data_IF_829368548058
#
_entry.id   IF_829368548058
#
_cell.length_a   1.000
_cell.length_b   1.000
_cell.length_c   1.000
_cell.angle_alpha   90.00
_cell.angle_beta   90.00
_cell.angle_gamma   90.00
#
_symmetry.space_group_name_H-M   'P 1'
#
loop_
_entity.id
_entity.type
_entity.pdbx_description
1 polymer ?
#
# COMPACT_ATOMS: atom_id res chain seq x y z
N UNK A 1 94.29 32.24 21.78
CA UNK A 1 92.84 32.34 23.06
C UNK A 1 91.82 31.68 22.61
N UNK A 2 91.36 30.61 23.27
CA UNK A 2 89.99 30.20 23.07
C UNK A 2 89.57 29.50 22.32
N UNK A 3 88.54 28.00 23.07
CA UNK A 3 88.38 26.91 22.14
C UNK A 3 87.10 26.90 21.52
N UNK A 4 86.60 25.94 20.99
CA UNK A 4 85.09 25.10 21.41
C UNK A 4 84.28 25.15 19.76
N UNK A 5 83.43 24.42 19.19
CA UNK A 5 83.69 23.05 19.56
C UNK A 5 81.50 22.70 18.90
N UNK A 6 81.64 21.91 18.21
CA UNK A 6 80.50 20.77 17.51
C UNK A 6 78.96 21.91 17.02
N UNK A 7 78.64 21.22 16.04
CA UNK A 7 77.32 20.15 16.14
C UNK A 7 76.82 20.37 14.63
N UNK A 8 76.92 19.49 13.68
CA UNK A 8 76.05 18.81 13.78
C UNK A 8 74.27 19.13 13.08
N UNK A 9 74.21 19.14 11.53
CA UNK A 9 72.98 19.36 10.61
C UNK A 9 72.21 19.20 9.87
N UNK A 10 71.89 17.53 9.66
CA UNK A 10 71.59 17.12 8.45
C UNK A 10 69.81 17.87 8.04
N UNK A 11 69.93 18.49 7.03
CA UNK A 11 68.71 18.74 6.14
C UNK A 11 68.35 17.52 6.08
N UNK A 12 67.05 16.33 6.74
CA UNK A 12 65.73 15.82 6.06
C UNK A 12 64.74 16.60 5.83
N UNK A 13 64.27 16.53 4.40
CA UNK A 13 63.32 17.24 3.94
C UNK A 13 61.76 16.49 4.21
N UNK A 14 61.28 16.90 5.49
CA UNK A 14 59.93 16.31 5.69
C UNK A 14 59.07 16.70 4.55
N UNK A 15 58.76 15.68 3.93
CA UNK A 15 57.77 15.52 2.78
C UNK A 15 56.34 15.08 3.49
N UNK A 16 55.53 16.37 3.85
CA UNK A 16 54.18 15.96 4.74
C UNK A 16 53.17 15.61 3.50
N UNK A 17 52.77 14.51 3.83
CA UNK A 17 51.80 13.80 2.92
C UNK A 17 50.83 14.14 3.35
N UNK A 18 49.88 15.25 2.72
CA UNK A 18 48.69 15.26 2.94
C UNK A 18 47.74 13.85 2.68
N UNK A 19 47.72 12.80 3.46
CA UNK A 19 46.19 12.35 3.70
C UNK A 19 45.45 12.84 3.41
N UNK A 20 44.69 13.22 2.11
CA UNK A 20 43.08 13.38 2.22
C UNK A 20 42.52 11.83 2.19
N UNK A 21 41.71 12.00 3.51
CA UNK A 21 41.23 11.04 3.47
C UNK A 21 39.54 11.27 2.76
N UNK A 22 39.75 10.33 1.55
CA UNK A 22 38.65 10.15 0.98
C UNK A 22 37.58 9.26 2.02
N UNK A 23 36.75 10.36 2.89
CA UNK A 23 35.46 9.44 3.10
C UNK A 23 34.93 8.57 2.08
N UNK A 24 34.86 7.33 1.63
CA UNK A 24 34.13 6.57 0.94
C UNK A 24 32.66 7.32 1.14
N UNK A 25 32.14 8.07 0.48
CA UNK A 25 30.51 7.74 1.02
C UNK A 25 30.08 6.15 0.22
N UNK A 26 29.78 5.55 0.98
CA UNK A 26 29.20 4.39 1.03
C UNK A 26 28.19 4.47 0.15
N UNK A 27 27.41 4.33 -1.15
CA UNK A 27 26.64 4.75 -2.12
C UNK A 27 25.66 4.52 -1.30
N UNK A 28 24.44 5.06 -0.80
CA UNK A 28 22.85 4.94 -0.47
C UNK A 28 22.36 3.66 -1.25
N UNK A 29 22.55 2.20 -0.95
CA UNK A 29 22.07 0.96 -1.39
C UNK A 29 20.73 1.21 -1.95
N UNK A 30 20.85 1.29 -3.51
CA UNK A 30 20.04 1.44 -4.09
C UNK A 30 19.12 0.42 -3.53
N UNK A 31 17.89 0.57 -3.46
CA UNK A 31 16.51 -0.08 -2.82
C UNK A 31 15.94 -1.44 -4.37
N UNK A 32 16.62 -1.19 -4.93
CA UNK A 32 16.39 -1.83 -6.39
C UNK A 32 18.04 -2.20 -7.29
N UNK A 33 17.36 -3.74 -7.73
CA UNK A 33 18.30 -4.22 -8.21
C UNK A 33 18.45 -3.84 -9.93
N UNK A 34 18.99 -2.92 -10.47
CA UNK A 34 18.75 -2.15 -11.94
C UNK A 34 20.25 -3.40 -12.29
N UNK A 35 20.28 -4.18 -12.01
CA UNK A 35 21.69 -5.01 -12.68
C UNK A 35 20.98 -6.30 -13.10
N UNK A 36 19.43 -7.00 -12.46
CA UNK A 36 18.74 -7.89 -12.64
C UNK A 36 18.43 -8.37 -14.26
N UNK A 37 18.92 -9.59 -13.89
CA UNK A 37 18.69 -10.44 -15.59
C UNK A 37 17.26 -10.59 -15.28
N UNK A 38 16.59 -10.31 -14.16
CA UNK A 38 15.15 -11.12 -14.12
C UNK A 38 14.26 -10.11 -14.98
N UNK A 39 12.83 -10.61 -15.00
CA UNK A 39 11.77 -9.55 -15.33
C UNK A 39 10.12 -10.30 -14.34
N UNK A 40 9.40 -9.72 -14.03
CA UNK A 40 8.05 -10.20 -13.72
C UNK A 40 7.11 -9.55 -14.06
N UNK A 41 5.81 -10.29 -13.94
CA UNK A 41 4.82 -9.58 -14.46
C UNK A 41 4.08 -9.44 -12.71
N UNK A 42 3.34 -8.71 -12.51
CA UNK A 42 2.40 -8.58 -11.61
C UNK A 42 1.40 -9.21 -11.81
N UNK A 43 0.74 -9.64 -10.13
CA UNK A 43 -0.50 -10.35 -10.31
C UNK A 43 -1.75 -9.30 -10.49
N UNK A 44 -2.89 -10.21 -10.61
CA UNK A 44 -4.30 -8.78 -10.76
C UNK A 44 -4.59 -8.69 -9.33
N UNK A 45 -5.32 -7.55 -9.46
CA UNK A 45 -5.60 -7.42 -8.25
C UNK A 45 -7.18 -7.79 -7.73
N UNK A 46 -7.35 -8.52 -6.30
CA UNK A 46 -8.46 -9.79 -6.12
C UNK A 46 -8.21 -9.56 -4.72
N UNK A 47 -9.43 -9.65 -4.14
CA UNK A 47 -9.27 -10.10 -2.97
C UNK A 47 -9.00 -10.89 -2.50
N UNK A 48 -8.49 -12.19 -2.99
CA UNK A 48 -8.17 -13.80 -2.81
C UNK A 48 -6.27 -13.45 -3.24
N UNK A 49 -5.75 -12.36 -3.97
CA UNK A 49 -4.41 -12.31 -4.27
C UNK A 49 -3.73 -11.90 -3.32
N UNK A 50 -3.20 -13.02 -2.92
CA UNK A 50 -1.46 -13.32 -1.67
C UNK A 50 -0.46 -12.40 -2.05
N UNK A 51 -0.82 -11.81 -3.46
CA UNK A 51 0.86 -10.74 -3.57
C UNK A 51 0.24 -9.37 -2.72
N UNK A 52 -0.96 -8.94 -2.11
CA UNK A 52 -1.11 -7.93 -1.04
C UNK A 52 -0.46 -6.91 -1.65
N UNK A 53 -0.93 -6.09 -3.11
CA UNK A 53 0.25 -4.73 -3.21
C UNK A 53 0.09 -3.21 -2.49
N UNK A 54 -1.28 -3.51 -2.02
CA UNK A 54 -1.31 -1.58 -1.51
C UNK A 54 -1.70 -2.08 -0.34
N UNK A 55 -1.36 -0.91 0.37
CA UNK A 55 -2.03 -0.88 1.89
C UNK A 55 -3.26 -0.45 2.26
N UNK A 56 -3.66 0.22 1.16
CA UNK A 56 -5.39 0.18 1.53
C UNK A 56 -6.13 -1.21 1.07
N UNK A 57 -6.74 -1.94 1.82
CA UNK A 57 -6.94 -3.64 1.50
C UNK A 57 -8.65 -2.85 0.51
N UNK A 58 -9.83 -1.86 0.57
CA UNK A 58 -10.31 -1.43 0.21
C UNK A 58 -9.99 -1.70 -1.44
N UNK A 59 -8.71 -1.20 -2.05
CA UNK A 59 -8.57 -1.02 -3.92
C UNK A 59 -8.38 -2.62 -4.22
N UNK A 60 -8.49 -3.82 -3.06
CA UNK A 60 -8.56 -5.15 -3.50
C UNK A 60 -9.91 -5.81 -3.40
N UNK A 61 -10.68 -4.79 -2.99
CA UNK A 61 -12.45 -4.91 -2.48
C UNK A 61 -13.04 -5.62 -3.98
N UNK A 62 -14.38 -6.76 -3.84
CA UNK A 62 -14.65 -6.88 -5.18
C UNK A 62 -15.71 -5.45 -4.83
N UNK A 63 -15.88 -5.20 -6.20
CA UNK A 63 -16.54 -3.71 -5.79
C UNK A 63 -18.04 -4.15 -5.33
N UNK A 64 -18.68 -2.79 -4.95
CA UNK A 64 -19.72 -2.90 -4.65
C UNK A 64 -20.90 -3.61 -5.52
N UNK A 65 -21.05 -2.66 -6.60
CA UNK A 65 -21.93 -3.78 -7.87
C UNK A 65 -21.71 -4.69 -8.05
N UNK A 66 -21.17 -5.82 -7.81
CA UNK A 66 -20.70 -7.22 -8.65
C UNK A 66 -20.64 -7.64 -7.30
N UNK A 67 -20.79 -7.30 -5.59
CA UNK A 67 -20.72 -8.10 -4.80
C UNK A 67 -22.31 -8.45 -4.51
N UNK A 68 -23.38 -9.09 -5.44
CA UNK A 68 -24.76 -9.06 -5.30
C UNK A 68 -25.12 -10.64 -4.32
N UNK A 69 -24.21 -11.03 -3.81
CA UNK A 69 -24.25 -12.17 -2.56
C UNK A 69 -24.29 -11.23 -1.44
N UNK A 70 -23.83 -10.49 -1.34
CA UNK A 70 -23.69 -9.41 0.16
C UNK A 70 -24.45 -8.20 -0.06
N UNK A 71 -25.27 -7.79 -1.29
CA UNK A 71 -26.00 -6.73 -1.29
C UNK A 71 -27.37 -7.13 -1.14
N UNK A 72 -28.43 -6.62 -0.91
CA UNK A 72 -29.61 -6.74 -0.21
C UNK A 72 -30.46 -5.61 -0.96
N UNK A 73 -31.42 -5.80 -1.54
CA UNK A 73 -32.59 -4.16 -1.48
C UNK A 73 -32.09 -3.91 -3.11
N UNK A 74 -32.53 -2.62 -3.19
CA UNK A 74 -32.12 -1.57 -4.07
C UNK A 74 -30.73 -0.71 -3.82
N UNK A 75 -29.92 -0.36 -4.36
CA UNK A 75 -28.65 0.49 -4.38
C UNK A 75 -29.05 1.19 -5.51
N UNK A 76 -28.60 2.02 -5.15
CA UNK A 76 -28.04 3.21 -6.51
C UNK A 76 -26.51 3.84 -5.47
N UNK A 77 -25.54 3.82 -7.01
CA UNK A 77 -23.75 4.12 -6.69
C UNK A 77 -23.88 5.35 -7.66
N UNK A 78 -22.82 5.92 -6.74
CA UNK A 78 -22.09 7.38 -7.25
C UNK A 78 -21.48 6.97 -8.51
N UNK A 79 -20.40 7.86 -9.37
CA UNK A 79 -19.64 7.63 -10.28
C UNK A 79 -18.28 6.64 -9.73
N UNK A 80 -17.88 6.62 -8.83
CA UNK A 80 -16.83 6.48 -8.51
C UNK A 80 -17.01 4.86 -7.43
N UNK A 81 -18.50 4.08 -7.60
CA UNK A 81 -18.68 2.89 -7.27
C UNK A 81 -19.19 2.75 -5.96
N UNK A 82 -19.46 3.78 -4.32
CA UNK A 82 -19.62 3.88 -3.69
C UNK A 82 -21.68 3.89 -3.61
N UNK A 83 -22.25 3.14 -2.67
CA UNK A 83 -23.48 3.03 -2.37
C UNK A 83 -24.01 4.64 -2.11
N UNK A 84 -24.65 5.36 -2.79
CA UNK A 84 -25.10 6.51 -2.68
C UNK A 84 -26.55 6.67 -1.61
N UNK A 85 -27.76 5.60 -2.17
CA UNK A 85 -28.89 5.22 -2.09
C UNK A 85 -28.54 3.74 -1.63
N UNK A 86 -29.65 3.73 -0.42
CA UNK A 86 -29.81 1.61 -0.17
C UNK A 86 -31.00 2.18 0.55
N UNK A 87 -31.96 1.08 -0.48
CA UNK A 87 -33.60 1.08 -0.17
C UNK A 87 -33.94 0.99 1.83
N UNK A 88 -34.96 1.05 2.46
CA UNK A 88 -35.10 0.57 3.71
C UNK A 88 -35.21 -1.03 3.77
N UNK A 89 -34.31 -1.40 4.95
CA UNK A 89 -33.90 -2.88 4.90
C UNK A 89 -33.15 -3.57 4.16
N UNK A 90 -32.38 -2.68 3.41
CA UNK A 90 -31.15 -3.34 2.34
C UNK A 90 -29.79 -2.98 2.84
N UNK A 91 -29.12 -3.53 2.03
CA UNK A 91 -27.91 -3.70 2.44
C UNK A 91 -26.81 -3.54 1.29
N UNK A 92 -25.50 -2.52 1.00
CA UNK A 92 -24.13 -2.56 0.54
C UNK A 92 -23.32 -4.10 1.06
N UNK A 93 -23.10 -4.44 0.29
CA UNK A 93 -21.62 -5.70 0.71
C UNK A 93 -20.44 -5.88 -0.46
N UNK A 94 -19.19 -5.95 0.59
CA UNK A 94 -18.00 -5.89 -0.20
C UNK A 94 -17.10 -7.11 0.55
N UNK A 95 -16.24 -7.77 0.12
CA UNK A 95 -15.53 -8.15 0.42
C UNK A 95 -14.28 -8.02 0.39
N UNK A 96 -13.32 -7.94 0.76
CA UNK A 96 -12.22 -7.11 1.01
C UNK A 96 -10.64 -7.79 1.42
N UNK A 97 -11.16 -9.68 1.63
CA UNK A 97 -10.11 -10.32 2.29
C UNK A 97 -10.99 -11.99 1.70
N UNK A 98 -10.16 -12.38 1.12
CA UNK A 98 -10.76 -13.99 0.74
C UNK A 98 -9.34 -15.12 0.41
N UNK A 99 -9.85 -15.97 1.88
CA UNK A 99 -9.00 -17.34 1.57
C UNK A 99 -7.62 -16.48 1.27
N UNK A 100 -6.81 -15.50 2.26
CA UNK A 100 -5.62 -15.43 2.14
C UNK A 100 -4.98 -15.93 3.45
N UNK A 101 -4.34 -16.82 3.23
CA UNK A 101 -3.24 -17.76 4.12
C UNK A 101 -2.78 -16.49 5.00
N UNK A 102 -2.59 -16.88 6.08
CA UNK A 102 -2.18 -16.00 7.59
C UNK A 102 -1.06 -16.08 7.44
N UNK A 103 -0.26 -14.44 7.80
CA UNK A 103 0.96 -14.03 7.51
C UNK A 103 1.02 -13.05 6.72
N UNK A 104 -0.09 -13.14 5.62
CA UNK A 104 0.14 -12.56 4.03
C UNK A 104 -0.01 -11.06 3.74
N UNK A 105 -0.77 -10.95 5.01
CA UNK A 105 -1.50 -9.45 6.04
C UNK A 105 -0.99 -9.64 7.14
N UNK A 106 -0.71 -8.20 7.84
CA UNK A 106 -0.48 -8.10 9.71
C UNK A 106 -1.86 -8.38 10.21
N UNK A 107 -1.95 -9.15 11.03
CA UNK A 107 -3.12 -9.65 12.01
C UNK A 107 -2.83 -8.40 12.74
N UNK A 108 -4.12 -8.38 13.58
CA UNK A 108 -4.53 -7.36 14.58
C UNK A 108 -5.18 -6.13 13.97
N UNK A 109 -4.94 -5.02 14.86
CA UNK A 109 -5.70 -3.63 14.51
C UNK A 109 -5.91 -3.34 13.38
N UNK A 110 -6.83 -3.13 12.16
CA UNK A 110 -7.21 -2.11 11.10
C UNK A 110 -7.49 -0.73 11.45
N UNK A 111 -7.25 0.34 11.11
CA UNK A 111 -7.87 1.47 11.04
C UNK A 111 -9.22 1.52 9.62
N UNK A 112 -10.16 2.01 9.54
CA UNK A 112 -11.27 1.94 8.70
C UNK A 112 -11.22 3.33 8.67
N UNK A 113 -10.98 4.28 7.50
CA UNK A 113 -11.53 5.60 7.56
C UNK A 113 -12.46 5.97 6.64
N UNK A 114 -13.48 6.69 6.79
CA UNK A 114 -14.01 7.08 5.39
C UNK A 114 -14.74 8.47 5.72
N UNK A 115 -15.42 9.17 4.66
CA UNK A 115 -16.01 10.54 4.62
C UNK A 115 -17.71 9.71 4.98
N UNK A 116 -18.63 10.70 4.99
CA UNK A 116 -20.08 10.65 5.01
C UNK A 116 -20.48 10.41 6.09
N UNK A 117 -22.44 9.69 5.86
CA UNK A 117 -22.63 9.57 7.18
C UNK A 117 -23.44 7.84 7.08
N UNK A 118 -23.68 7.15 7.67
CA UNK A 118 -24.25 6.11 7.61
C UNK A 118 -23.62 5.07 8.70
N UNK A 119 -24.01 3.50 8.62
CA UNK A 119 -23.81 2.44 9.32
C UNK A 119 -22.72 1.39 8.44
N UNK A 120 -22.17 1.36 8.82
CA UNK A 120 -20.92 0.23 8.85
C UNK A 120 -20.83 -0.72 9.76
N UNK A 121 -21.00 -2.17 8.64
CA UNK A 121 -20.74 -3.47 10.02
C UNK A 121 -19.65 -4.07 9.35
N UNK A 122 -18.75 -4.86 10.17
CA UNK A 122 -18.24 -5.91 9.70
C UNK A 122 -18.16 -7.12 9.71
N UNK A 123 -18.07 -8.38 8.92
CA UNK A 123 -17.90 -9.59 9.33
C UNK A 123 -16.85 -10.53 8.98
N UNK A 124 -17.17 -11.64 8.82
CA UNK A 124 -16.36 -12.52 9.58
C UNK A 124 -15.12 -12.46 9.67
N UNK A 125 -13.88 -12.70 9.69
CA UNK A 125 -12.47 -12.65 10.57
C UNK A 125 -12.77 -11.35 10.94
N UNK A 126 -13.72 -10.12 10.18
CA UNK A 126 -13.30 -8.33 10.75
C UNK A 126 -14.33 -8.51 11.39
N UNK A 127 -13.87 -7.92 12.99
CA UNK A 127 -15.00 -7.66 14.43
C UNK A 127 -14.63 -5.75 14.25
N UNK A 128 -16.25 -5.04 14.53
CA UNK A 128 -15.16 -3.62 14.96
C UNK A 128 -15.01 -3.55 16.18
N UNK A 129 -14.17 -3.63 17.01
CA UNK A 129 -13.56 -2.91 18.20
C UNK A 129 -13.84 -1.42 19.08
N UNK A 130 -13.71 -0.46 18.03
CA UNK A 130 -13.90 1.27 18.50
C UNK A 130 -14.58 2.11 17.09
N UNK A 131 -15.86 2.52 17.46
CA UNK A 131 -16.28 3.78 16.17
C UNK A 131 -16.10 4.91 16.86
N UNK A 132 -15.61 5.46 15.79
CA UNK A 132 -15.45 7.62 15.86
C UNK A 132 -15.95 8.13 14.43
N UNK A 133 -16.33 9.35 14.69
CA UNK A 133 -16.47 9.86 13.56
C UNK A 133 -15.62 9.52 12.27
N UNK A 134 -15.64 9.40 11.19
CA UNK A 134 -14.89 9.06 9.96
C UNK A 134 -13.96 8.20 10.28
N UNK A 135 -14.18 7.28 11.25
CA UNK A 135 -13.17 6.32 11.94
C UNK A 135 -13.86 5.30 12.72
N UNK A 136 -13.65 3.77 11.48
CA UNK A 136 -13.32 2.96 12.72
C UNK A 136 -12.36 2.41 13.07
N UNK A 137 -12.31 1.44 14.52
CA UNK A 137 -10.87 0.18 14.66
C UNK A 137 -11.87 -1.04 14.69
N UNK A 138 -11.29 -1.64 13.54
CA UNK A 138 -11.42 -3.43 13.36
C UNK A 138 -10.47 -4.21 13.77
N UNK A 139 -10.49 -5.61 14.59
CA UNK A 139 -9.24 -6.58 15.13
C UNK A 139 -9.75 -7.13 13.16
N UNK A 140 -8.35 -7.58 12.63
CA UNK A 140 -8.67 -8.32 11.51
C UNK A 140 -7.70 -9.85 11.84
N UNK A 141 -8.16 -10.82 12.03
CA UNK A 141 -7.21 -11.66 12.35
C UNK A 141 -7.17 -13.24 12.16
N UNK A 142 -6.93 -13.88 11.72
CA UNK A 142 -7.01 -15.65 10.76
C UNK A 142 -7.75 -16.14 11.81
N UNK A 143 -8.81 -16.62 11.07
CA UNK A 143 -9.36 -17.99 10.86
C UNK A 143 -9.14 -19.01 11.93
N UNK A 144 -10.02 -19.98 12.27
CA UNK A 144 -9.25 -21.32 13.06
C UNK A 144 -8.48 -21.72 12.11
N UNK A 145 -9.09 -22.44 10.45
CA UNK A 145 -8.58 -23.19 9.45
C UNK A 145 -7.19 -22.03 8.87
N UNK A 146 -6.65 -20.81 9.48
CA UNK A 146 -5.68 -20.34 9.64
C UNK A 146 -5.66 -19.66 8.15
N UNK A 147 -6.93 -19.17 7.66
CA UNK A 147 -6.75 -18.40 6.51
C UNK A 147 -7.52 -17.23 6.88
N UNK A 148 -7.26 -15.69 6.04
CA UNK A 148 -8.23 -14.47 6.68
C UNK A 148 -9.18 -14.42 5.33
N UNK A 149 -10.76 -14.01 6.22
CA UNK A 149 -11.85 -13.99 5.21
C UNK A 149 -12.93 -12.45 5.65
N UNK A 150 -12.90 -11.65 5.14
CA UNK A 150 -13.64 -10.53 6.34
C UNK A 150 -14.07 -9.66 4.76
N UNK A 151 -15.57 -9.14 5.20
CA UNK A 151 -16.55 -8.31 4.58
C UNK A 151 -17.03 -7.14 5.84
N UNK A 152 -17.43 -6.03 4.71
CA UNK A 152 -17.76 -5.01 5.18
C UNK A 152 -19.34 -4.78 4.55
N UNK A 153 -19.97 -3.97 5.23
CA UNK A 153 -21.46 -3.89 5.00
C UNK A 153 -21.81 -2.39 5.16
N UNK A 154 -22.35 -1.94 4.38
CA UNK A 154 -22.91 -0.28 4.55
C UNK A 154 -24.53 -1.04 4.77
N UNK A 155 -25.14 -0.60 6.01
CA UNK A 155 -26.03 -0.83 6.41
C UNK A 155 -27.02 0.11 6.42
N UNK A 156 -27.02 1.42 6.14
CA UNK A 156 -27.53 2.68 5.92
C UNK A 156 -26.41 3.66 5.85
N UNK A 157 -27.17 4.94 4.76
CA UNK A 157 -26.39 5.93 4.17
C UNK A 157 -27.24 7.15 4.01
N UNK A 158 -26.71 8.23 4.01
CA UNK A 158 -27.29 9.55 4.31
C UNK A 158 -27.32 9.92 2.96
N UNK A 159 -28.55 9.70 1.58
CA UNK A 159 -28.02 10.13 0.21
C UNK A 159 -27.69 11.86 0.56
N UNK A 160 -27.57 12.59 1.65
CA UNK A 160 -26.80 13.82 0.53
C UNK A 160 -25.76 14.03 1.34
N UNK A 161 -24.93 13.55 1.91
CA UNK A 161 -23.78 12.90 2.73
C UNK A 161 -23.41 11.43 2.88
N UNK A 162 -23.38 10.55 1.85
CA UNK A 162 -23.38 9.23 1.32
C UNK A 162 -21.81 8.92 2.04
N UNK A 163 -21.68 7.34 2.19
CA UNK A 163 -20.48 6.97 2.68
C UNK A 163 -19.43 6.67 1.60
N UNK A 164 -18.45 7.29 1.36
CA UNK A 164 -17.57 6.87 0.41
C UNK A 164 -16.05 7.05 0.81
N UNK A 165 -14.98 7.30 0.27
CA UNK A 165 -13.72 6.87 0.08
C UNK A 165 -13.35 6.27 1.49
N UNK A 166 -13.90 4.96 1.76
CA UNK A 166 -13.30 4.16 2.93
C UNK A 166 -12.45 3.46 2.31
N UNK A 167 -11.19 3.63 3.48
CA UNK A 167 -9.73 3.06 3.26
C UNK A 167 -9.74 1.76 4.38
N UNK A 168 -9.25 1.15 4.07
CA UNK A 168 -9.34 -0.06 5.36
C UNK A 168 -7.38 -0.55 5.60
N UNK A 169 -6.80 0.45 6.54
CA UNK A 169 -5.37 0.54 6.46
C UNK A 169 -5.05 -0.41 7.60
N UNK A 170 -3.51 -0.81 7.18
CA UNK A 170 -3.07 -1.51 8.29
C UNK A 170 -1.93 -0.84 9.37
N UNK A 171 -1.92 -1.19 10.43
CA UNK A 171 -1.43 -0.80 11.78
C UNK A 171 0.45 -0.27 11.19
N UNK A 172 0.64 0.36 11.96
CA UNK A 172 2.25 0.93 11.69
C UNK A 172 2.53 2.17 10.73
N UNK A 173 3.67 1.91 9.83
CA UNK A 173 3.46 2.71 8.76
C UNK A 173 5.08 2.44 8.21
N UNK A 174 5.95 3.45 7.75
CA UNK A 174 7.24 3.42 6.96
C UNK A 174 8.20 4.49 7.46
N UNK A 175 9.15 4.58 7.30
CA UNK A 175 10.22 5.39 7.82
C UNK A 175 10.40 6.34 6.45
N UNK A 176 10.23 7.47 6.03
CA UNK A 176 10.56 8.66 5.15
C UNK A 176 11.69 8.05 4.05
N UNK A 177 12.86 7.74 5.06
CA UNK A 177 14.11 7.49 3.70
C UNK A 177 13.91 5.94 3.59
N UNK A 178 13.11 4.82 3.79
CA UNK A 178 12.96 3.53 3.44
C UNK A 178 11.55 3.40 3.60
N UNK A 179 10.85 3.61 2.66
CA UNK A 179 9.52 2.71 2.28
C UNK A 179 9.42 1.32 1.81
N UNK A 180 10.17 0.76 1.77
CA UNK A 180 10.32 -0.46 1.50
C UNK A 180 10.31 -1.33 3.04
N UNK A 181 10.17 -0.86 3.85
CA UNK A 181 10.10 -1.46 5.74
C UNK A 181 8.78 -0.93 6.29
N UNK A 182 8.07 -2.20 6.63
CA UNK A 182 7.01 -1.50 7.36
C UNK A 182 7.87 -1.36 8.75
N UNK A 183 7.29 -0.35 9.57
CA UNK A 183 7.48 -0.54 10.98
C UNK A 183 6.53 0.09 11.79
N UNK A 184 6.47 -0.32 13.32
CA UNK A 184 5.13 -0.77 14.04
C UNK A 184 4.90 0.72 14.87
N UNK A 185 6.20 1.60 15.18
CA UNK A 185 6.31 2.80 15.71
C UNK A 185 6.81 3.75 15.30
N UNK A 186 6.70 4.96 15.79
CA UNK A 186 7.84 5.98 15.48
C UNK A 186 9.57 5.42 16.13
N UNK A 187 9.41 4.88 17.09
CA UNK A 187 10.45 4.06 17.38
C UNK A 187 11.52 3.37 16.93
N UNK A 188 10.78 3.01 15.54
CA UNK A 188 11.65 1.92 14.84
C UNK A 188 12.20 2.95 13.62
N UNK A 189 12.36 4.16 13.41
CA UNK A 189 12.58 5.25 12.79
C UNK A 189 13.64 5.63 13.14
N UNK A 190 14.84 5.56 11.96
CA UNK A 190 16.07 7.03 12.45
C UNK A 190 15.49 7.92 11.52
N UNK A 191 14.76 8.33 11.20
CA UNK A 191 14.01 9.31 10.52
C UNK A 191 12.79 9.40 10.56
N UNK A 192 11.93 10.43 9.94
CA UNK A 192 10.66 10.87 10.30
C UNK A 192 9.44 9.73 9.83
N UNK A 193 8.55 9.02 11.06
CA UNK A 193 7.89 8.45 10.63
C UNK A 193 6.73 8.51 10.19
N UNK A 194 6.05 7.77 8.94
CA UNK A 194 5.02 8.13 8.11
C UNK A 194 3.80 7.18 8.34
N UNK A 195 2.98 7.18 9.63
CA UNK A 195 2.34 6.23 9.84
C UNK A 195 1.37 6.42 8.29
N UNK A 196 0.51 4.65 7.88
CA UNK A 196 -0.51 4.56 7.27
C UNK A 196 -1.76 5.41 7.21
N UNK A 197 -2.07 5.30 8.58
CA UNK A 197 -3.20 6.27 8.93
C UNK A 197 -3.46 7.84 7.89
N UNK A 198 -2.19 8.36 8.59
CA UNK A 198 -2.13 9.61 8.36
C UNK A 198 -1.62 10.11 6.67
N UNK A 199 -0.83 9.02 6.19
CA UNK A 199 -0.39 9.06 4.98
C UNK A 199 -0.68 8.13 3.69
N UNK A 200 -1.40 7.47 3.62
CA UNK A 200 -2.59 6.77 2.53
C UNK A 200 -2.58 7.64 1.63
N UNK A 201 -3.26 8.76 1.65
CA UNK A 201 -2.66 9.64 -0.03
C UNK A 201 -1.27 9.29 -0.46
N UNK A 202 -0.40 9.23 0.43
CA UNK A 202 1.35 8.84 -1.02
C UNK A 202 1.35 7.77 -0.38
N UNK A 203 1.32 7.04 0.36
CA UNK A 203 1.52 5.70 0.79
C UNK A 203 0.70 4.93 0.27
N UNK A 204 0.73 4.19 -1.35
CA UNK A 204 -0.11 3.32 -1.55
C UNK A 204 0.07 1.65 -1.51
N UNK A 205 1.25 1.47 -2.00
CA UNK A 205 2.33 -0.33 -1.81
C UNK A 205 2.28 -0.22 -0.58
N UNK A 206 1.88 -2.06 -0.42
CA UNK A 206 2.65 -2.73 1.37
C UNK A 206 4.15 -2.76 0.51
N UNK A 207 4.84 -1.99 2.21
CA UNK A 207 6.40 -2.37 2.25
C UNK A 207 6.86 -3.96 1.56
N UNK A 208 6.12 -4.96 2.17
CA UNK A 208 6.06 -6.26 1.67
C UNK A 208 6.55 -6.59 0.23
N UNK A 209 5.33 -5.82 -0.51
CA UNK A 209 5.37 -5.81 -1.87
C UNK A 209 6.24 -5.52 -2.43
N UNK A 210 6.51 -4.00 -2.13
CA UNK A 210 7.96 -3.20 -3.25
C UNK A 210 9.22 -3.49 -2.77
N UNK A 211 9.60 -4.70 -1.41
CA UNK A 211 10.57 -5.13 -0.62
C UNK A 211 10.79 -6.65 -2.05
N UNK A 212 9.59 -7.20 -2.10
CA UNK A 212 9.29 -8.23 -3.18
C UNK A 212 9.84 -8.24 -4.35
N UNK A 213 9.18 -7.04 -5.22
CA UNK A 213 9.19 -6.51 -6.48
C UNK A 213 10.31 -6.08 -6.71
N UNK A 214 11.39 -5.40 -5.78
CA UNK A 214 12.86 -4.83 -6.06
C UNK A 214 13.85 -5.46 -6.57
N UNK A 215 13.57 -6.87 -6.76
CA UNK A 215 14.88 -7.77 -6.91
C UNK A 215 14.37 -7.62 -8.68
N UNK A 216 13.51 -7.28 -9.58
CA UNK A 216 13.31 -7.66 -10.81
C UNK A 216 13.59 -6.16 -11.34
N UNK A 217 14.39 -6.13 -12.54
CA UNK A 217 14.46 -5.17 -13.17
C UNK A 217 13.73 -5.03 -13.68
N UNK A 218 13.11 -5.16 -14.36
CA UNK A 218 11.63 -5.32 -15.87
C UNK A 218 10.28 -5.80 -14.98
N UNK A 219 9.22 -5.18 -15.11
CA UNK A 219 7.80 -4.92 -14.55
C UNK A 219 7.08 -5.32 -15.89
N UNK A 220 6.43 -6.02 -16.10
CA UNK A 220 5.06 -6.08 -16.80
C UNK A 220 3.90 -6.04 -15.74
N UNK A 221 3.05 -5.02 -16.56
CA UNK A 221 1.91 -4.76 -15.57
C UNK A 221 0.55 -5.62 -16.44
N UNK A 222 0.45 -6.58 -17.21
CA UNK A 222 -0.93 -6.92 -17.75
C UNK A 222 -2.05 -7.27 -16.81
N UNK A 223 -1.71 -7.89 -15.98
CA UNK A 223 -2.07 -8.68 -14.88
C UNK A 223 -3.10 -7.16 -13.65
N UNK A 224 -1.78 -6.38 -13.41
CA UNK A 224 -2.63 -5.21 -13.00
C UNK A 224 -3.26 -4.34 -13.63
N UNK A 225 -2.74 -4.31 -14.48
CA UNK A 225 -3.73 -3.04 -15.92
C UNK A 225 -5.14 -3.78 -15.83
N UNK A 226 -5.25 -5.26 -15.61
CA UNK A 226 -6.42 -5.89 -16.34
C UNK A 226 -7.00 -5.88 -17.30
N UNK A 227 -6.09 -5.95 -18.29
CA UNK A 227 -6.13 -6.19 -19.65
C UNK A 227 -7.23 -7.21 -20.65
N UNK A 228 -7.35 -8.50 -19.73
CA UNK A 228 -7.92 -9.00 -20.24
C UNK A 228 -9.65 -9.53 -20.26
N UNK A 229 -10.41 -9.08 -21.55
CA UNK A 229 -11.36 -8.85 -21.73
C UNK A 229 -11.74 -7.64 -21.39
N UNK A 230 -10.72 -6.53 -21.40
CA UNK A 230 -10.86 -5.09 -21.33
C UNK A 230 -11.49 -4.15 -22.07
N UNK A 231 -12.55 -3.37 -21.87
CA UNK A 231 -13.56 -3.18 -22.71
C UNK A 231 -12.70 -1.72 -23.36
N UNK A 232 -11.98 -0.75 -22.58
CA UNK A 232 -11.41 0.46 -22.59
C UNK A 232 -10.72 0.67 -23.97
N UNK A 233 -11.27 1.78 -24.76
CA UNK A 233 -10.84 2.19 -25.68
C UNK A 233 -10.60 4.13 -26.08
N UNK A 234 -11.34 4.35 -25.14
CA UNK A 234 -10.55 5.61 -24.75
C UNK A 234 -9.93 5.76 -23.58
N UNK A 235 -9.32 7.10 -23.40
CA UNK A 235 -9.02 7.81 -21.91
C UNK A 235 -9.66 8.21 -21.25
N UNK A 236 -10.51 8.28 -21.19
CA UNK A 236 -11.73 8.62 -19.98
C UNK A 236 -12.25 7.31 -19.87
N UNK A 237 -12.06 6.03 -20.35
CA UNK A 237 -12.67 4.89 -20.45
C UNK A 237 -12.13 4.12 -18.56
N UNK A 238 -10.41 4.56 -19.11
CA UNK A 238 -9.25 4.16 -18.05
C UNK A 238 -10.11 3.90 -16.43
N UNK A 239 -9.48 2.93 -15.41
CA UNK A 239 -9.65 3.16 -14.35
C UNK A 239 -8.94 4.39 -13.42
N UNK A 240 -9.45 4.80 -12.52
CA UNK A 240 -9.31 6.04 -11.98
C UNK A 240 -9.18 5.67 -10.69
N UNK A 241 -7.80 7.14 -9.89
CA UNK A 241 -7.51 6.66 -8.30
C UNK A 241 -9.05 6.98 -7.16
N UNK A 242 -9.69 7.60 -7.57
CA UNK A 242 -10.91 7.75 -6.85
C UNK A 242 -11.89 6.21 -6.78
N UNK A 243 -12.01 5.63 -7.61
CA UNK A 243 -12.84 4.38 -7.43
C UNK A 243 -12.92 3.33 -6.38
N UNK A 244 -13.85 3.17 -6.30
CA UNK A 244 -13.73 2.34 -4.92
C UNK A 244 -12.94 1.37 -4.75
N UNK A 245 -12.70 0.57 -5.75
CA UNK A 245 -11.51 -0.36 -5.61
C UNK A 245 -10.99 -0.73 -7.21
N UNK A 246 -9.99 -1.49 -7.42
CA UNK A 246 -9.63 -1.56 -8.60
C UNK A 246 -9.65 -3.36 -8.50
N UNK A 247 -10.20 -3.57 -8.07
CA UNK A 247 -10.40 -5.15 -7.89
C UNK A 247 -11.56 -5.65 -8.73
N UNK A 248 -12.52 -6.88 -8.74
CA UNK A 248 -13.46 -7.76 -9.27
C UNK A 248 -13.39 -8.57 -10.35
N UNK A 249 -14.41 -8.78 -11.53
CA UNK A 249 -14.45 -9.53 -12.46
C UNK A 249 -13.45 -8.68 -13.89
N UNK A 250 -12.77 -9.85 -14.77
CA UNK A 250 -12.20 -9.33 -15.70
C UNK A 250 -12.92 -8.37 -16.59
N UNK A 251 -12.69 -7.44 -17.28
CA UNK A 251 -13.21 -5.99 -18.12
C UNK A 251 -13.91 -5.16 -17.02
N UNK A 252 -13.46 -5.32 -15.89
CA UNK A 252 -13.99 -4.37 -14.74
C UNK A 252 -12.72 -3.74 -14.17
N UNK A 253 -12.01 -4.82 -12.89
CA UNK A 253 -10.65 -4.96 -12.32
C UNK A 253 -9.25 -4.13 -13.33
N UNK A 254 -8.46 -3.58 -12.74
CA UNK A 254 -7.13 -3.07 -12.98
C UNK A 254 -6.90 -1.71 -12.41
N UNK A 255 -5.36 -1.74 -11.76
CA UNK A 255 -5.53 -0.31 -11.74
C UNK A 255 -5.00 0.98 -12.62
N UNK A 256 -5.54 1.87 -12.28
CA UNK A 256 -4.95 3.52 -12.65
C UNK A 256 -3.55 3.19 -13.16
N UNK A 257 -3.68 3.77 -14.27
CA UNK A 257 -1.67 3.64 -14.86
C UNK A 257 -0.89 4.50 -14.28
N UNK A 258 -1.54 5.66 -13.23
CA UNK A 258 -0.94 6.51 -12.49
C UNK A 258 -0.34 5.56 -11.36
N UNK A 259 -1.10 4.76 -10.76
CA UNK A 259 -0.71 3.55 -9.59
C UNK A 259 0.62 2.84 -10.26
N UNK A 260 0.24 2.50 -11.12
CA UNK A 260 1.29 1.49 -12.18
C UNK A 260 3.12 2.11 -12.16
N UNK A 261 2.44 3.47 -13.09
CA UNK A 261 3.77 4.47 -13.28
C UNK A 261 4.35 4.85 -11.29
N UNK A 262 3.72 5.10 -9.98
CA UNK A 262 4.52 5.32 -9.50
C UNK A 262 5.10 3.67 -8.80
N UNK A 263 4.62 2.67 -9.48
CA UNK A 263 5.35 1.41 -8.68
C UNK A 263 6.90 1.30 -9.72
N UNK A 264 6.69 1.77 -11.09
CA UNK A 264 7.86 1.89 -11.52
C UNK A 264 8.92 2.73 -11.07
N UNK A 265 8.38 3.93 -10.84
CA UNK A 265 9.25 4.80 -10.43
C UNK A 265 10.04 4.67 -9.00
N UNK A 266 9.28 3.94 -7.84
CA UNK A 266 9.76 3.30 -6.55
C UNK A 266 10.63 2.59 -6.58
N UNK A 267 10.67 1.72 -7.81
CA UNK A 267 11.05 0.06 -8.24
C UNK A 267 12.88 0.30 -9.00
N UNK A 268 12.27 2.14 -9.71
CA UNK A 268 13.60 2.27 -10.94
C UNK A 268 13.59 1.07 -11.91
N UNK A 269 12.12 0.69 -12.51
CA UNK A 269 12.15 -0.43 -13.02
C UNK A 269 11.55 -0.12 -14.49
#
# INVERSE_FOLDING_TARGET
MINACHSGGSRWAFAVMLLLGLVAMTPAEAFYNSQSALGTNTNEIMDDDSSAPFIDLMKMSVPFREARQLTKGNVEYDSNGWPRLISDGGQAGTRFVSKLPAGTIPSGPYTVLYDGEGKLEYGNDATLREHGAGRDVIILDPGKDNELNATLFIKATNPSNHLRNIRILPPGGVCSNNPFQRVANPGQCPGNFLSFEQHSSKIIFNPDYLTFMRDYRVIRFMNMSGITRNPVYAWEDRASIDQQSWGGAEGIRGAPMEVMVELANRLHA
#
